data_IF_920649602998
#
_entry.id   IF_920649602998
#
_cell.length_a   1.000
_cell.length_b   1.000
_cell.length_c   1.000
_cell.angle_alpha   90.00
_cell.angle_beta   90.00
_cell.angle_gamma   90.00
#
_symmetry.space_group_name_H-M   'P 1'
#
loop_
_entity.id
_entity.type
_entity.pdbx_description
1 polymer ?
#
# COMPACT_ATOMS: atom_id res chain seq x y z
N UNK A 1 21.36 19.13 -9.75
CA UNK A 1 22.69 18.87 -9.46
C UNK A 1 22.29 17.53 -8.41
N UNK A 2 23.16 16.58 -8.56
CA UNK A 2 22.69 15.22 -7.79
C UNK A 2 23.76 15.39 -6.58
N UNK A 3 23.50 15.52 -5.37
CA UNK A 3 24.47 15.94 -4.11
C UNK A 3 24.47 14.24 -3.85
N UNK A 4 25.94 14.06 -3.92
CA UNK A 4 26.38 12.72 -3.25
C UNK A 4 26.56 12.87 -2.06
N UNK A 5 26.03 11.85 -0.92
CA UNK A 5 25.29 11.99 0.10
C UNK A 5 24.41 10.82 0.56
N UNK A 6 24.37 9.66 1.27
CA UNK A 6 23.50 8.92 1.80
C UNK A 6 22.62 8.56 1.04
N UNK A 7 22.53 6.92 0.37
CA UNK A 7 22.18 6.20 -0.51
C UNK A 7 19.96 6.81 -0.49
N UNK A 8 19.53 7.57 0.27
CA UNK A 8 18.03 7.98 0.48
C UNK A 8 17.72 8.89 -0.89
N UNK A 9 17.11 8.55 -1.65
CA UNK A 9 16.63 9.95 -2.87
C UNK A 9 16.39 11.25 -1.97
N UNK A 10 16.54 11.85 -2.46
CA UNK A 10 16.40 13.43 -2.03
C UNK A 10 15.65 14.65 -2.47
N UNK A 11 15.18 15.75 -2.05
CA UNK A 11 14.90 16.59 -3.16
C UNK A 11 14.89 18.18 -2.17
N UNK A 12 15.14 19.07 -2.80
CA UNK A 12 15.29 20.51 -1.86
C UNK A 12 13.94 21.36 -2.36
N UNK A 13 13.14 21.62 -1.00
CA UNK A 13 12.60 22.86 -1.35
C UNK A 13 12.22 24.12 -0.37
N UNK A 14 13.06 25.16 -0.94
CA UNK A 14 12.94 26.57 -0.24
C UNK A 14 13.49 26.57 0.16
N UNK A 15 15.20 25.49 0.51
CA UNK A 15 16.39 25.31 1.34
C UNK A 15 15.89 23.94 2.64
N UNK A 16 14.69 23.99 2.26
CA UNK A 16 14.65 22.18 3.10
C UNK A 16 14.72 21.28 2.16
N UNK A 17 15.48 19.95 3.28
CA UNK A 17 15.62 18.79 2.30
C UNK A 17 14.47 17.88 2.94
N UNK A 18 14.07 16.94 1.34
CA UNK A 18 13.18 15.97 2.08
C UNK A 18 13.72 14.60 1.15
N UNK A 19 13.05 13.74 2.02
CA UNK A 19 13.85 12.26 1.74
C UNK A 19 12.83 11.56 1.73
N UNK A 20 13.06 10.12 0.48
CA UNK A 20 11.96 9.68 -0.36
C UNK A 20 12.32 8.16 0.26
N UNK A 21 11.75 7.53 1.19
CA UNK A 21 12.40 6.21 1.48
C UNK A 21 11.48 5.01 0.63
N UNK A 22 10.80 5.57 0.30
CA UNK A 22 9.86 4.43 -0.86
C UNK A 22 9.45 5.12 -2.03
N UNK A 23 9.37 4.75 -3.15
CA UNK A 23 9.47 5.22 -4.57
C UNK A 23 8.62 4.11 -5.39
N UNK A 24 7.61 4.94 -5.85
CA UNK A 24 6.65 4.12 -7.04
C UNK A 24 7.23 3.31 -8.25
N UNK A 25 8.59 3.18 -8.51
CA UNK A 25 9.48 2.57 -9.48
C UNK A 25 10.06 1.74 -8.61
N UNK A 26 9.03 0.91 -8.30
CA UNK A 26 9.92 -0.67 -7.24
C UNK A 26 11.15 -1.07 -8.35
N UNK A 27 12.51 -0.90 -7.95
CA UNK A 27 13.56 -2.14 -8.11
C UNK A 27 13.08 -3.54 -7.82
N UNK A 28 12.94 -4.26 -8.64
CA UNK A 28 12.81 -5.65 -8.04
C UNK A 28 13.67 -6.37 -7.32
N UNK A 29 13.01 -6.55 -6.04
CA UNK A 29 14.14 -7.15 -5.27
C UNK A 29 15.58 -7.89 -5.79
N UNK A 30 16.51 -7.86 -4.83
CA UNK A 30 17.58 -7.66 -6.11
C UNK A 30 18.02 -9.16 -5.56
N UNK A 31 17.36 -9.76 -4.94
CA UNK A 31 17.29 -11.42 -5.13
C UNK A 31 17.09 -12.03 -6.24
N UNK A 32 15.52 -11.39 -6.88
CA UNK A 32 15.35 -11.60 -8.47
C UNK A 32 16.49 -11.90 -9.61
N UNK A 33 16.48 -12.87 -10.24
CA UNK A 33 17.40 -12.91 -11.49
C UNK A 33 16.92 -12.12 -13.11
N UNK A 34 17.76 -11.45 -13.32
CA UNK A 34 17.46 -10.78 -14.42
C UNK A 34 16.35 -11.01 -15.65
N UNK A 35 16.20 -12.34 -15.65
CA UNK A 35 15.14 -12.70 -16.54
C UNK A 35 14.13 -12.68 -15.83
N UNK A 36 13.85 -13.03 -14.51
CA UNK A 36 12.32 -12.47 -13.91
C UNK A 36 12.17 -10.77 -13.87
N UNK A 37 12.86 -9.86 -14.34
CA UNK A 37 12.66 -8.85 -14.31
C UNK A 37 12.12 -8.35 -15.56
N UNK A 38 11.42 -8.86 -16.45
CA UNK A 38 11.00 -8.64 -17.57
C UNK A 38 9.54 -7.60 -16.89
N UNK A 39 9.09 -6.58 -17.50
CA UNK A 39 7.66 -5.96 -16.99
C UNK A 39 6.54 -7.04 -17.74
N UNK A 40 5.98 -7.93 -16.68
CA UNK A 40 4.65 -8.43 -17.12
C UNK A 40 3.77 -7.00 -18.17
N UNK A 41 3.75 -7.38 -19.27
CA UNK A 41 2.54 -6.40 -20.22
C UNK A 41 1.06 -6.98 -19.77
N UNK A 42 1.08 -6.56 -18.15
CA UNK A 42 -0.48 -6.28 -17.62
C UNK A 42 -1.27 -5.11 -18.23
N UNK A 43 -2.02 -5.43 -19.57
CA UNK A 43 -3.15 -4.57 -19.64
C UNK A 43 -2.89 -3.90 -18.14
N UNK A 44 -3.73 -2.97 -18.30
CA UNK A 44 -3.90 -2.13 -16.79
C UNK A 44 -5.32 -2.26 -16.45
N UNK A 45 -5.64 -4.25 -16.46
CA UNK A 45 -6.83 -4.73 -15.97
C UNK A 45 -6.42 -4.65 -14.43
N UNK A 46 -7.18 -3.02 -13.71
CA UNK A 46 -6.97 -3.18 -12.30
C UNK A 46 -7.08 -3.94 -11.38
N UNK A 47 -5.83 -4.19 -10.84
CA UNK A 47 -5.97 -4.91 -9.34
C UNK A 47 -7.47 -4.96 -8.30
N UNK A 48 -7.51 -6.23 -8.42
CA UNK A 48 -9.05 -6.32 -7.32
C UNK A 48 -8.76 -5.41 -6.25
N UNK A 49 -10.19 -4.91 -6.21
CA UNK A 49 -9.65 -3.43 -4.75
C UNK A 49 -9.42 -4.51 -3.26
N UNK A 50 -8.63 -3.43 -2.96
CA UNK A 50 -7.78 -4.94 -1.75
C UNK A 50 -7.26 -3.38 -0.24
N UNK A 51 -7.30 -4.00 0.59
CA UNK A 51 -7.04 -3.58 1.67
C UNK A 51 -5.49 -4.17 2.57
N UNK A 52 -3.99 -3.66 1.97
CA UNK A 52 -3.19 -4.53 2.74
C UNK A 52 -2.64 -3.61 4.31
N UNK A 53 -2.62 -4.24 5.29
CA UNK A 53 -2.42 -3.97 6.91
C UNK A 53 -1.10 -4.19 6.94
N UNK A 54 -0.05 -3.41 7.36
CA UNK A 54 1.50 -3.66 7.48
C UNK A 54 1.67 -3.32 9.29
N UNK A 55 2.39 -4.42 10.00
CA UNK A 55 2.60 -4.52 10.68
C UNK A 55 4.13 -3.24 11.04
N UNK A 56 3.97 -2.70 11.91
CA UNK A 56 5.14 -1.37 12.01
C UNK A 56 6.71 -2.30 12.95
N UNK A 57 6.06 -3.03 13.56
CA UNK A 57 7.23 -3.93 14.62
C UNK A 57 8.05 -4.91 14.16
N UNK A 58 7.09 -5.32 13.19
CA UNK A 58 7.51 -6.28 11.83
C UNK A 58 8.00 -5.90 10.56
N UNK A 59 7.87 -5.05 10.16
CA UNK A 59 8.21 -4.63 8.80
C UNK A 59 7.87 -5.61 7.91
N UNK A 60 6.12 -6.33 8.03
CA UNK A 60 5.72 -6.89 7.40
C UNK A 60 4.33 -6.50 6.94
N UNK A 61 3.41 -7.54 6.12
CA UNK A 61 2.11 -7.69 5.47
C UNK A 61 2.12 -8.74 7.04
N UNK A 62 0.55 -7.80 7.39
CA UNK A 62 -0.13 -8.35 8.49
C UNK A 62 -1.28 -9.12 7.97
N UNK A 63 -2.21 -8.48 7.62
CA UNK A 63 -2.81 -9.33 6.51
C UNK A 63 -3.36 -8.38 5.27
N UNK A 64 -4.35 -8.74 4.35
CA UNK A 64 -5.18 -8.49 3.21
C UNK A 64 -6.25 -8.36 3.09
N UNK A 65 -7.08 -7.67 2.55
CA UNK A 65 -8.55 -7.99 2.65
C UNK A 65 -9.17 -7.46 0.88
N UNK A 66 -9.94 -8.54 0.12
CA UNK A 66 -10.68 -8.22 -0.89
C UNK A 66 -11.78 -7.51 -1.00
N UNK A 67 -12.13 -7.25 -1.83
CA UNK A 67 -13.49 -6.20 -2.10
C UNK A 67 -14.01 -6.58 -3.12
N UNK A 68 -15.51 -6.41 -3.40
CA UNK A 68 -16.02 -6.27 -4.94
C UNK A 68 -16.62 -5.51 -5.42
N UNK A 69 -16.22 -4.08 -4.37
CA UNK A 69 -16.18 -2.70 -5.09
C UNK A 69 -15.06 -1.75 -4.51
N UNK A 70 -14.30 -1.12 -5.24
CA UNK A 70 -13.56 -0.12 -5.28
C UNK A 70 -14.23 0.98 -4.20
N UNK A 71 -13.09 0.94 -2.89
CA UNK A 71 -12.92 1.56 -2.22
C UNK A 71 -12.64 3.22 -2.00
N UNK A 72 -13.65 3.77 -1.68
CA UNK A 72 -13.22 5.56 -2.12
C UNK A 72 -13.02 5.90 -0.42
N UNK A 73 -13.30 5.38 0.90
CA UNK A 73 -12.48 5.98 2.17
C UNK A 73 -12.72 5.06 3.10
N UNK A 74 -11.94 5.19 4.41
CA UNK A 74 -12.27 3.90 5.40
C UNK A 74 -11.67 5.01 7.11
N UNK A 75 -12.51 4.42 7.68
CA UNK A 75 -12.21 4.58 9.05
C UNK A 75 -11.73 3.76 9.98
N UNK A 76 -10.72 3.80 10.35
CA UNK A 76 -10.36 2.99 11.99
C UNK A 76 -10.78 2.84 12.97
N UNK A 77 -11.70 2.35 13.75
CA UNK A 77 -12.27 2.34 14.87
C UNK A 77 -12.05 1.67 15.78
N UNK A 78 -10.66 1.01 15.43
CA UNK A 78 -9.96 0.55 17.10
C UNK A 78 -8.73 0.52 16.60
N UNK A 79 -7.77 1.06 17.94
CA UNK A 79 -6.51 1.35 18.00
C UNK A 79 -5.55 0.24 17.12
N UNK A 80 -5.73 -1.06 17.57
CA UNK A 80 -5.15 -1.91 16.78
C UNK A 80 -5.27 -2.51 15.72
N UNK A 81 -6.01 -1.66 14.58
CA UNK A 81 -6.81 -1.68 13.17
C UNK A 81 -8.01 -3.15 13.54
N UNK A 82 -8.33 -3.67 14.28
CA UNK A 82 -9.04 -4.56 14.81
C UNK A 82 -10.77 -4.45 14.17
N UNK A 83 -10.89 -3.23 14.19
CA UNK A 83 -12.20 -2.80 13.41
C UNK A 83 -11.99 -2.17 12.45
N UNK A 84 -12.68 -1.80 11.48
CA UNK A 84 -11.93 -0.77 9.99
C UNK A 84 -13.87 -0.55 9.72
N UNK A 85 -13.88 0.48 8.83
CA UNK A 85 -15.30 0.46 8.54
C UNK A 85 -14.71 1.30 6.66
N UNK A 86 -15.74 0.38 5.56
CA UNK A 86 -14.63 0.97 4.41
C UNK A 86 -16.28 1.46 3.62
N UNK A 87 -15.83 2.76 2.83
CA UNK A 87 -17.20 2.88 2.18
C UNK A 87 -16.88 2.58 0.71
N UNK A 88 -17.52 1.80 0.12
CA UNK A 88 -17.43 1.32 -1.38
C UNK A 88 -17.98 2.42 -2.10
N UNK A 89 -17.82 2.04 -3.40
CA UNK A 89 -18.06 2.80 -4.67
C UNK A 89 -19.77 2.48 -5.01
N UNK A 90 -20.09 1.08 -4.74
CA UNK A 90 -21.25 0.95 -4.51
C UNK A 90 -22.62 1.12 -3.73
N UNK A 91 -22.02 2.44 -2.94
CA UNK A 91 -22.69 2.90 -1.69
C UNK A 91 -23.00 2.05 -0.65
N UNK A 92 -22.19 0.90 -0.49
CA UNK A 92 -22.10 0.02 0.58
C UNK A 92 -21.48 1.00 1.60
N UNK A 93 -21.48 0.22 2.84
CA UNK A 93 -20.79 0.37 3.96
C UNK A 93 -19.91 -0.86 4.62
N UNK A 94 -18.81 -1.27 4.31
CA UNK A 94 -18.51 -2.47 5.11
C UNK A 94 -17.75 -2.58 5.93
N UNK A 95 -18.80 -3.19 7.02
CA UNK A 95 -17.99 -3.48 8.28
C UNK A 95 -16.81 -4.68 8.97
N UNK A 96 -15.42 -3.93 8.95
CA UNK A 96 -14.47 -5.30 9.12
C UNK A 96 -13.97 -5.52 10.89
N UNK A 97 -13.93 -7.11 10.84
CA UNK A 97 -13.39 -7.35 12.20
C UNK A 97 -12.25 -8.16 12.36
N UNK A 98 -11.32 -8.46 13.43
CA UNK A 98 -10.32 -9.48 13.01
C UNK A 98 -10.07 -10.46 12.34
N UNK A 99 -11.57 -10.92 12.66
CA UNK A 99 -11.69 -12.05 11.81
C UNK A 99 -12.43 -12.31 10.15
N UNK A 100 -12.77 -10.86 9.58
CA UNK A 100 -12.97 -10.57 8.35
C UNK A 100 -13.77 -9.97 8.29
N UNK A 101 -15.44 -9.57 7.57
CA UNK A 101 -16.10 -9.42 6.54
C UNK A 101 -17.25 -9.87 8.04
N UNK A 102 -17.35 -8.20 8.53
CA UNK A 102 -18.69 -8.80 10.23
C UNK A 102 -20.16 -8.09 9.28
N UNK A 103 -20.73 -6.82 8.09
CA UNK A 103 -21.59 -7.03 7.99
C UNK A 103 -21.57 -5.98 6.29
N UNK A 104 -22.18 -5.87 5.99
CA UNK A 104 -21.80 -4.75 4.24
C UNK A 104 -24.02 -4.06 4.35
#
# INVERSE_FOLDING_TARGET
MATKGNGLKSMSINGVKMYMVSSHQRNPASWFGSKKQRPSRKDKRIYPPQIEVYELREFALKFERHFDSEIIDFQILDDDCSKLAFLCADHSVCLHAKYGKHYT
#
